data_IF_927237315605
#
_entry.id   IF_927237315605
#
_cell.length_a   1.000
_cell.length_b   1.000
_cell.length_c   1.000
_cell.angle_alpha   90.00
_cell.angle_beta   90.00
_cell.angle_gamma   90.00
#
_symmetry.space_group_name_H-M   'P 1'
#
loop_
_entity.id
_entity.type
_entity.pdbx_description
1 polymer ?
#
# COMPACT_ATOMS: atom_id res chain seq x y z
N UNK A 1 6.33 3.89 -9.89
CA UNK A 1 6.28 2.51 -10.01
C UNK A 1 4.69 2.03 -10.03
N UNK A 2 4.48 0.76 -9.59
CA UNK A 2 3.08 0.51 -9.43
C UNK A 2 3.08 0.16 -8.25
N UNK A 3 1.82 0.33 -7.55
CA UNK A 3 1.13 -0.47 -6.31
C UNK A 3 -0.08 -0.77 -6.39
N UNK A 4 0.25 -1.98 -5.70
CA UNK A 4 -1.40 -3.19 -5.89
C UNK A 4 -2.20 -3.35 -4.50
N UNK A 5 -2.93 -3.12 -4.24
CA UNK A 5 -3.56 -3.72 -3.00
C UNK A 5 -4.18 -4.73 -3.28
N UNK A 6 -4.11 -6.24 -2.82
CA UNK A 6 -4.87 -7.63 -2.52
C UNK A 6 -5.74 -6.93 -1.31
N UNK A 7 -6.96 -6.49 -1.98
CA UNK A 7 -7.96 -6.35 -0.65
C UNK A 7 -8.91 -7.28 -0.54
N UNK A 8 -8.73 -7.67 0.79
CA UNK A 8 -10.37 -8.68 1.94
C UNK A 8 -11.03 -9.14 1.28
N UNK A 9 -11.47 -10.36 0.29
CA UNK A 9 -12.61 -10.78 -0.16
C UNK A 9 -13.19 -11.55 0.52
N UNK A 10 -14.48 -11.33 1.19
CA UNK A 10 -15.08 -11.98 2.04
C UNK A 10 -15.85 -12.85 1.38
N UNK A 11 -16.59 -12.81 0.17
CA UNK A 11 -17.70 -13.18 -0.81
C UNK A 11 -16.55 -14.39 -1.82
N UNK A 12 -15.54 -14.93 -1.10
CA UNK A 12 -14.60 -15.80 -2.21
C UNK A 12 -15.24 -17.66 -2.28
N UNK A 13 -15.05 -17.99 -3.34
CA UNK A 13 -15.33 -19.41 -3.02
C UNK A 13 -14.86 -20.17 -2.30
N UNK A 14 -15.48 -20.84 -1.50
CA UNK A 14 -15.42 -21.70 -0.57
C UNK A 14 -14.31 -22.93 -1.18
N UNK A 15 -13.27 -22.95 -0.64
CA UNK A 15 -12.42 -24.07 -1.19
C UNK A 15 -11.77 -24.93 -0.02
N UNK A 16 -11.62 -26.63 -0.12
CA UNK A 16 -11.05 -27.44 0.85
C UNK A 16 -9.49 -26.68 1.20
N UNK A 17 -8.87 -26.88 2.15
CA UNK A 17 -8.17 -26.52 2.89
C UNK A 17 -6.59 -27.05 1.92
N UNK A 18 -6.49 -28.03 1.54
CA UNK A 18 -5.33 -28.55 0.69
C UNK A 18 -5.42 -28.27 -0.82
N UNK A 19 -6.29 -27.28 -1.07
CA UNK A 19 -6.49 -26.56 -2.48
C UNK A 19 -5.97 -25.39 -2.03
N UNK A 20 -6.93 -24.74 -1.04
CA UNK A 20 -6.32 -22.76 -0.53
C UNK A 20 -4.69 -23.12 0.12
N UNK A 21 -4.16 -24.35 0.50
CA UNK A 21 -2.26 -24.48 0.89
C UNK A 21 -2.10 -24.30 -0.62
N UNK A 22 -2.06 -25.26 -1.34
CA UNK A 22 -1.50 -25.01 -2.90
C UNK A 22 -1.62 -23.76 -3.51
N UNK A 23 -2.71 -23.07 -3.40
CA UNK A 23 -3.09 -22.05 -3.84
C UNK A 23 -1.67 -20.57 -3.32
N UNK A 24 -1.89 -21.03 -1.87
CA UNK A 24 -1.24 -19.92 -1.23
C UNK A 24 0.81 -20.41 -1.41
N UNK A 25 1.03 -21.25 -1.40
CA UNK A 25 2.29 -21.79 -1.74
C UNK A 25 2.93 -21.26 -2.97
N UNK A 26 1.85 -21.45 -4.19
CA UNK A 26 2.13 -21.07 -5.88
C UNK A 26 2.65 -19.43 -5.79
N UNK A 27 1.51 -18.75 -4.21
CA UNK A 27 1.58 -16.97 -4.50
C UNK A 27 2.74 -16.63 -3.81
N UNK A 28 3.52 -17.70 -2.72
CA UNK A 28 4.85 -17.20 -2.36
C UNK A 28 5.91 -17.64 -3.15
N UNK A 29 5.87 -18.66 -3.92
CA UNK A 29 6.75 -18.93 -5.54
C UNK A 29 6.24 -17.69 -6.06
N UNK A 30 5.33 -17.19 -6.35
CA UNK A 30 5.09 -16.06 -7.32
C UNK A 30 5.87 -14.85 -7.01
N UNK A 31 5.89 -14.95 -5.73
CA UNK A 31 6.40 -13.58 -5.14
C UNK A 31 7.83 -13.65 -5.24
N UNK A 32 8.78 -14.85 -5.19
CA UNK A 32 10.15 -14.85 -4.64
C UNK A 32 10.76 -14.76 -5.74
N UNK A 33 10.10 -15.12 -7.18
CA UNK A 33 10.44 -15.45 -8.63
C UNK A 33 9.90 -13.97 -9.15
N UNK A 34 9.02 -13.03 -8.46
CA UNK A 34 9.19 -11.48 -9.27
C UNK A 34 10.25 -10.70 -8.21
N UNK A 35 10.20 -11.35 -7.20
CA UNK A 35 11.89 -10.76 -6.50
C UNK A 35 12.87 -10.61 -7.13
N UNK A 36 13.34 -12.10 -7.53
CA UNK A 36 14.21 -12.36 -7.71
C UNK A 36 14.72 -11.93 -9.13
N UNK A 37 14.05 -11.73 -10.15
CA UNK A 37 13.76 -11.01 -11.37
C UNK A 37 13.97 -9.25 -11.04
N UNK A 38 13.55 -8.61 -9.89
CA UNK A 38 13.70 -7.72 -9.74
C UNK A 38 12.26 -6.25 -10.23
N UNK A 39 11.38 -7.63 -10.60
CA UNK A 39 10.26 -6.65 -10.60
C UNK A 39 9.48 -6.62 -9.47
N UNK A 40 9.26 -6.93 -8.22
CA UNK A 40 8.71 -6.72 -6.86
C UNK A 40 9.82 -5.99 -5.95
N UNK A 41 9.74 -5.37 -5.75
CA UNK A 41 10.05 -4.35 -4.45
C UNK A 41 9.93 -4.79 -3.52
N UNK A 42 8.49 -4.56 -2.88
CA UNK A 42 7.64 -5.13 -1.70
C UNK A 42 7.12 -5.68 -1.75
N UNK A 43 6.61 -6.74 -0.88
CA UNK A 43 5.23 -7.41 -0.28
C UNK A 43 5.12 -7.50 0.92
N UNK A 44 4.17 -7.39 1.25
CA UNK A 44 3.76 -7.94 2.76
C UNK A 44 2.06 -8.06 3.16
N UNK A 45 1.85 -8.42 3.82
CA UNK A 45 -0.04 -8.59 4.53
C UNK A 45 -0.18 -7.86 5.54
N UNK A 46 -1.63 -7.63 4.95
CA UNK A 46 -2.12 -6.59 6.41
C UNK A 46 -2.29 -7.87 7.36
N UNK A 47 -2.76 -7.25 8.23
CA UNK A 47 -3.08 -7.75 9.87
C UNK A 47 -4.97 -8.18 9.19
N UNK A 48 -5.15 -9.49 9.77
CA UNK A 48 -6.75 -9.04 9.29
C UNK A 48 -6.91 -9.52 7.86
N UNK A 49 -5.98 -9.53 7.32
CA UNK A 49 -6.15 -10.36 5.62
C UNK A 49 -5.90 -9.36 4.43
N UNK A 50 -5.46 -9.71 2.87
CA UNK A 50 -5.31 -8.75 2.22
C UNK A 50 -3.48 -8.58 2.07
N UNK A 51 -3.67 -7.52 1.32
CA UNK A 51 -2.00 -7.00 1.51
C UNK A 51 -1.45 -6.32 0.51
N UNK A 52 -0.29 -5.85 0.19
CA UNK A 52 0.75 -5.18 -1.10
C UNK A 52 1.35 -5.67 -1.92
N UNK A 53 1.29 -4.98 -3.14
CA UNK A 53 2.47 -5.27 -4.00
C UNK A 53 2.98 -3.52 -3.97
N UNK A 54 4.42 -3.78 -4.03
CA UNK A 54 5.33 -2.38 -4.85
C UNK A 54 6.09 -3.15 -5.70
N UNK A 55 5.38 -3.22 -7.27
CA UNK A 55 6.49 -3.34 -8.19
C UNK A 55 7.60 -2.23 -8.65
N UNK A 56 8.48 -2.44 -9.69
CA UNK A 56 9.59 -1.27 -10.08
C UNK A 56 8.96 -1.56 -11.78
N UNK A 57 7.83 -1.08 -11.91
CA UNK A 57 7.28 -0.56 -12.98
C UNK A 57 6.62 0.92 -13.35
N UNK A 58 6.89 1.27 -14.79
CA UNK A 58 5.98 2.69 -14.89
C UNK A 58 4.84 2.29 -15.19
N UNK A 59 4.72 0.98 -15.78
CA UNK A 59 3.50 0.54 -16.79
C UNK A 59 2.29 -0.30 -15.87
N UNK A 60 1.33 0.27 -15.45
CA UNK A 60 0.05 -0.37 -14.98
C UNK A 60 -0.60 -1.37 -15.88
N UNK A 61 -0.30 -1.71 -17.06
CA UNK A 61 -0.71 -2.73 -18.09
C UNK A 61 0.38 -3.88 -17.64
N UNK A 62 1.86 -3.76 -17.78
CA UNK A 62 3.06 -4.24 -17.31
C UNK A 62 2.26 -5.20 -16.13
N UNK A 63 2.40 -4.77 -15.12
CA UNK A 63 2.21 -5.10 -13.84
C UNK A 63 0.46 -6.11 -13.53
N UNK A 64 -0.87 -5.63 -14.61
CA UNK A 64 -1.41 -6.37 -14.94
C UNK A 64 -1.35 -8.00 -15.32
N UNK A 65 -0.32 -7.75 -16.42
CA UNK A 65 0.43 -8.63 -16.81
C UNK A 65 1.12 -9.61 -15.88
N UNK A 66 1.81 -9.16 -15.15
CA UNK A 66 2.49 -10.08 -14.30
C UNK A 66 1.32 -10.82 -13.14
N UNK A 67 0.80 -10.02 -12.71
CA UNK A 67 -0.20 -10.17 -11.69
C UNK A 67 -1.15 -11.65 -12.67
N UNK A 68 -1.17 -12.00 -13.49
CA UNK A 68 -2.11 -13.00 -14.44
C UNK A 68 -1.26 -13.95 -13.63
N UNK A 69 -0.13 -13.73 -13.83
CA UNK A 69 0.28 -15.75 -13.22
C UNK A 69 0.33 -15.87 -11.62
N UNK A 70 -0.16 -14.80 -10.83
CA UNK A 70 -0.60 -15.17 -9.23
C UNK A 70 -1.35 -16.38 -9.67
N UNK A 71 -1.23 -17.36 -8.32
CA UNK A 71 -2.12 -18.62 -8.28
C UNK A 71 -3.18 -17.94 -7.40
N UNK A 72 -3.03 -17.01 -6.30
CA UNK A 72 -3.94 -16.46 -5.18
C UNK A 72 -4.79 -15.64 -6.10
N UNK A 73 -4.41 -14.80 -7.04
CA UNK A 73 -5.26 -13.44 -7.89
C UNK A 73 -5.89 -14.31 -8.92
N UNK A 74 -5.16 -15.40 -9.63
CA UNK A 74 -5.73 -16.62 -10.46
C UNK A 74 -7.10 -16.83 -10.01
N UNK A 75 -7.12 -17.16 -8.87
CA UNK A 75 -8.65 -17.86 -8.21
C UNK A 75 -9.30 -17.10 -7.44
N UNK A 76 -9.33 -15.66 -7.52
CA UNK A 76 -9.71 -14.56 -6.89
C UNK A 76 -10.08 -14.48 -5.75
N UNK A 77 -8.42 -14.61 -5.02
CA UNK A 77 -8.71 -14.63 -3.29
C UNK A 77 -9.02 -13.11 -3.17
N UNK A 78 -8.38 -12.79 -3.98
CA UNK A 78 -8.74 -11.38 -3.40
C UNK A 78 -9.21 -10.09 -4.27
N UNK A 79 -9.56 -9.09 -4.00
CA UNK A 79 -10.18 -7.80 -4.89
C UNK A 79 -8.77 -6.98 -5.20
N UNK A 80 -8.50 -7.19 -6.70
CA UNK A 80 -7.44 -6.22 -6.83
C UNK A 80 -6.99 -5.44 -7.46
N UNK A 81 -6.62 -4.18 -6.99
CA UNK A 81 -6.90 -2.82 -7.15
C UNK A 81 -5.15 -2.54 -7.64
N UNK A 82 -5.15 -1.98 -8.94
CA UNK A 82 -3.83 -1.44 -9.49
C UNK A 82 -3.49 0.13 -9.49
N UNK A 83 -2.37 0.83 -8.81
CA UNK A 83 -2.76 1.97 -9.34
C UNK A 83 -1.48 2.32 -9.67
N UNK A 84 -1.35 3.60 -10.51
CA UNK A 84 0.25 4.43 -10.66
C UNK A 84 1.17 5.15 -8.99
N UNK A 85 2.21 4.65 -8.69
CA UNK A 85 2.57 5.21 -7.72
C UNK A 85 3.68 6.16 -7.77
N UNK A 86 3.54 7.05 -7.30
CA UNK A 86 4.80 7.96 -6.68
C UNK A 86 4.81 8.33 -5.29
N UNK A 87 6.32 7.52 -4.91
CA UNK A 87 6.84 7.82 -3.44
C UNK A 87 7.35 9.34 -3.32
N UNK A 88 7.29 9.94 -2.54
CA UNK A 88 7.51 11.52 -2.12
C UNK A 88 8.58 11.14 -1.09
N UNK A 89 8.37 10.54 0.31
CA UNK A 89 9.51 9.68 1.14
C UNK A 89 9.17 8.19 1.05
N UNK A 90 10.83 8.14 1.65
CA UNK A 90 11.16 6.65 1.20
C UNK A 90 11.26 6.40 0.24
N UNK A 91 12.12 5.25 -0.43
CA UNK A 91 12.22 4.82 -1.39
C UNK A 91 11.55 3.18 -1.27
N UNK A 92 10.48 2.43 -1.83
CA UNK A 92 10.47 1.02 -2.22
C UNK A 92 11.86 0.30 -2.41
N UNK A 93 12.65 -0.52 -1.77
CA UNK A 93 13.56 -1.23 -2.34
C UNK A 93 13.50 -2.23 -2.18
N UNK A 94 13.92 -3.57 -3.00
CA UNK A 94 14.17 -5.06 -2.70
C UNK A 94 15.12 -4.96 -1.42
N UNK A 95 14.55 -5.97 -0.75
CA UNK A 95 15.33 -6.29 0.81
C UNK A 95 15.78 -7.64 0.55
N UNK A 96 17.41 -7.50 0.33
CA UNK A 96 17.99 -9.04 0.25
C UNK A 96 17.74 -9.70 1.74
N UNK A 97 18.05 -11.47 0.93
CA UNK A 97 17.89 -12.36 2.40
C UNK A 97 19.00 -12.55 2.67
N UNK A 98 19.48 -13.25 3.69
CA UNK A 98 18.13 -13.24 4.62
C UNK A 98 18.10 -11.45 5.54
N UNK A 99 16.33 -11.60 5.65
CA UNK A 99 16.09 -10.31 6.22
C UNK A 99 15.37 -10.79 7.49
N UNK A 100 15.04 -9.72 8.16
CA UNK A 100 14.48 -9.38 9.47
C UNK A 100 12.71 -9.31 8.65
N UNK A 101 11.28 -9.82 9.22
CA UNK A 101 10.04 -8.97 9.27
C UNK A 101 9.52 -8.17 10.58
N UNK A 102 9.18 -7.10 10.09
CA UNK A 102 8.51 -5.98 10.96
C UNK A 102 7.08 -5.60 10.61
N UNK A 103 6.37 -4.82 11.61
CA UNK A 103 5.32 -4.55 11.47
C UNK A 103 4.88 -2.88 11.11
N UNK A 104 4.50 -2.33 10.63
CA UNK A 104 4.51 -0.76 10.07
C UNK A 104 2.90 -0.65 10.47
N UNK A 105 2.71 0.86 10.86
CA UNK A 105 1.58 1.33 10.36
C UNK A 105 1.32 1.87 9.48
N UNK A 106 -0.14 1.57 8.87
CA UNK A 106 -0.09 1.66 7.39
C UNK A 106 -1.33 2.51 7.02
N UNK A 107 -1.47 3.67 6.50
CA UNK A 107 -2.54 4.64 6.38
C UNK A 107 -2.50 4.76 5.18
N UNK A 108 -4.09 4.45 4.14
CA UNK A 108 -4.71 4.77 3.19
C UNK A 108 -5.03 5.99 3.04
N UNK A 109 -4.64 6.93 2.04
CA UNK A 109 -5.89 7.96 2.06
C UNK A 109 -6.59 8.48 0.61
N UNK A 110 -8.02 8.18 1.01
CA UNK A 110 -8.65 7.82 -0.66
C UNK A 110 -9.56 9.45 -0.24
N UNK A 111 -9.35 9.90 -1.60
CA UNK A 111 -10.34 11.22 -2.35
C UNK A 111 -11.26 11.30 -2.35
N UNK A 112 -11.86 12.09 -2.01
CA UNK A 112 -13.45 12.22 -2.76
C UNK A 112 -13.78 13.50 -3.20
N UNK A 113 -13.16 13.68 -4.83
CA UNK A 113 -13.23 15.36 -4.90
C UNK A 113 -14.39 15.11 -5.44
N UNK A 114 -15.80 14.74 -6.16
CA UNK A 114 -16.73 14.77 -6.25
C UNK A 114 -17.29 15.80 -5.07
N UNK A 115 -16.83 15.61 -3.96
CA UNK A 115 -17.98 16.47 -2.97
C UNK A 115 -17.51 17.44 -2.72
N UNK A 116 -16.51 18.36 -3.35
CA UNK A 116 -15.46 19.99 -3.08
C UNK A 116 -15.99 20.41 -4.46
N UNK A 117 -15.72 21.66 -4.21
CA UNK A 117 -15.41 22.55 -5.54
C UNK A 117 -14.03 22.23 -5.88
N UNK A 118 -13.99 22.30 -6.97
CA UNK A 118 -12.54 22.26 -7.42
C UNK A 118 -11.47 23.86 -7.57
N UNK A 119 -11.98 24.91 -7.04
CA UNK A 119 -11.29 26.13 -6.83
C UNK A 119 -11.09 25.73 -5.19
N UNK A 120 -11.31 24.94 -3.75
CA UNK A 120 -10.90 24.49 -2.81
C UNK A 120 -10.13 24.01 -2.26
N UNK A 121 -9.90 22.85 -3.51
CA UNK A 121 -8.69 21.61 -3.91
C UNK A 121 -7.72 21.98 -3.48
N UNK A 122 -6.72 23.31 -4.07
CA UNK A 122 -5.42 23.53 -4.05
C UNK A 122 -5.06 23.80 -2.54
N UNK A 123 -6.00 24.35 -1.91
CA UNK A 123 -6.01 25.10 -0.57
C UNK A 123 -6.08 23.90 0.11
N UNK A 124 -6.64 22.81 -0.08
CA UNK A 124 -7.45 21.89 1.01
C UNK A 124 -5.68 20.64 0.84
N UNK A 125 -5.72 20.58 -0.47
CA UNK A 125 -4.00 19.82 -0.19
C UNK A 125 -3.13 20.74 -0.08
N UNK A 126 -2.71 21.52 -0.02
CA UNK A 126 -1.80 22.41 0.56
C UNK A 126 -1.32 22.19 1.96
N UNK A 127 -2.93 22.38 2.81
CA UNK A 127 -3.25 21.96 3.97
C UNK A 127 -2.60 20.92 4.42
N UNK A 128 -2.82 19.83 3.64
CA UNK A 128 -2.58 18.45 4.20
C UNK A 128 -1.33 17.91 3.69
N UNK A 129 -1.01 18.46 2.87
CA UNK A 129 1.15 18.51 2.37
C UNK A 129 1.49 19.23 3.54
N UNK A 130 1.18 20.06 4.12
CA UNK A 130 1.81 21.33 5.01
C UNK A 130 1.69 20.24 6.34
N UNK A 131 0.55 19.38 6.69
CA UNK A 131 0.27 18.95 7.63
C UNK A 131 1.20 17.67 7.77
N UNK A 132 1.35 16.93 6.84
CA UNK A 132 2.05 15.82 6.82
C UNK A 132 3.29 15.97 6.64
N UNK A 133 3.46 17.43 6.60
CA UNK A 133 5.21 17.62 6.69
C UNK A 133 5.67 17.78 8.35
N UNK A 134 4.52 18.77 8.74
CA UNK A 134 4.95 18.36 10.24
C UNK A 134 4.65 16.71 10.75
N UNK A 135 3.82 16.18 10.58
CA UNK A 135 3.44 14.38 11.34
C UNK A 135 5.32 14.15 10.84
N UNK A 136 5.93 14.34 9.91
CA UNK A 136 7.11 13.98 9.56
C UNK A 136 8.63 14.43 10.19
N UNK A 137 8.38 15.67 10.95
CA UNK A 137 8.93 15.72 12.45
C UNK A 137 9.26 14.84 13.24
N UNK A 138 8.76 14.47 14.06
CA UNK A 138 8.37 13.02 14.90
C UNK A 138 9.33 11.90 14.21
N UNK A 139 9.78 11.42 13.39
CA UNK A 139 10.84 10.79 12.72
C UNK A 139 10.17 9.25 13.05
N UNK A 140 9.02 9.39 12.99
CA UNK A 140 8.29 8.15 12.82
C UNK A 140 7.36 8.15 11.41
N UNK A 141 7.42 8.96 10.52
CA UNK A 141 7.25 8.47 9.16
C UNK A 141 8.24 8.00 8.27
N UNK A 142 8.24 7.10 7.70
CA UNK A 142 9.35 6.03 7.15
C UNK A 142 9.36 5.99 5.33
N UNK A 143 7.75 6.35 5.37
CA UNK A 143 7.17 6.20 3.65
C UNK A 143 5.91 7.47 3.36
N UNK A 144 5.98 7.96 2.16
CA UNK A 144 5.12 8.51 1.62
C UNK A 144 5.00 8.78 0.14
N UNK A 145 3.56 9.04 -0.21
CA UNK A 145 3.37 8.83 -1.10
C UNK A 145 1.91 8.66 -1.79
N UNK A 146 1.76 9.15 -3.19
CA UNK A 146 0.28 9.83 -4.05
C UNK A 146 0.09 8.63 -5.38
N UNK A 147 -1.12 8.59 -5.00
CA UNK A 147 -1.45 7.75 -6.37
C UNK A 147 -2.94 8.49 -7.24
N UNK A 148 -1.96 8.67 -8.56
CA UNK A 148 -1.90 9.52 -9.41
C UNK A 148 -2.58 10.95 -9.05
N UNK A 149 -3.17 11.76 -9.64
CA UNK A 149 -2.97 13.56 -9.42
C UNK A 149 -4.33 13.85 -8.16
N UNK A 150 -4.87 12.65 -8.07
CA UNK A 150 -6.58 12.98 -7.07
C UNK A 150 -7.16 11.58 -6.44
N UNK A 151 -6.42 10.02 -6.72
CA UNK A 151 -6.68 8.70 -6.15
C UNK A 151 -6.15 8.63 -4.71
N UNK A 152 -5.80 10.06 -3.76
CA UNK A 152 -5.08 9.71 -2.50
C UNK A 152 -3.72 9.34 -2.24
N UNK A 153 -3.12 8.80 -1.87
CA UNK A 153 -1.84 8.20 -1.74
C UNK A 153 -1.78 7.54 0.08
N UNK A 154 -0.32 7.07 0.41
CA UNK A 154 -0.12 6.44 1.55
C UNK A 154 0.56 7.10 2.78
N UNK A 155 0.50 6.76 3.88
CA UNK A 155 1.67 7.06 5.12
C UNK A 155 2.01 5.92 5.67
N UNK A 156 2.74 5.99 5.50
CA UNK A 156 3.54 4.51 6.59
C UNK A 156 4.46 4.77 7.77
N UNK A 157 3.89 4.24 8.78
CA UNK A 157 4.43 4.99 9.99
C UNK A 157 5.06 4.00 10.79
N UNK A 158 6.36 4.05 11.55
CA UNK A 158 6.57 3.20 12.82
C UNK A 158 6.26 3.27 14.07
N UNK A 159 6.16 2.14 14.69
CA UNK A 159 5.59 2.22 16.38
C UNK A 159 3.95 2.49 16.45
N UNK A 160 3.65 2.81 17.73
CA UNK A 160 2.09 2.51 17.71
C UNK A 160 1.41 4.24 16.64
N UNK A 161 0.71 4.23 16.26
CA UNK A 161 -0.24 5.50 15.74
C UNK A 161 -1.63 5.38 16.36
N UNK A 162 -1.58 6.81 17.72
CA UNK A 162 -2.87 7.32 18.01
C UNK A 162 -3.68 7.95 16.49
N UNK A 163 -4.69 7.31 16.30
CA UNK A 163 -5.42 7.36 15.26
C UNK A 163 -6.10 9.12 14.92
N UNK A 164 -6.31 9.69 16.20
CA UNK A 164 -6.32 11.12 16.21
C UNK A 164 -5.16 12.08 15.40
N UNK A 165 -3.86 11.76 14.84
CA UNK A 165 -2.93 11.86 14.64
C UNK A 165 -2.98 12.19 12.83
N UNK A 166 -3.89 11.25 12.61
CA UNK A 166 -4.18 11.15 10.91
C UNK A 166 -5.11 11.68 10.86
N UNK A 167 -6.57 11.69 11.76
CA UNK A 167 -7.73 12.43 11.76
C UNK A 167 -7.85 13.69 12.19
N UNK A 168 -6.69 14.57 12.48
CA UNK A 168 -6.83 15.74 12.85
C UNK A 168 -5.83 16.66 11.37
N UNK A 169 -5.78 16.16 10.36
CA UNK A 169 -5.43 16.18 9.06
C UNK A 169 -6.54 17.03 8.74
N UNK A 170 -6.06 18.04 8.27
CA UNK A 170 -7.25 19.46 7.52
C UNK A 170 -8.31 18.83 6.23
N UNK A 171 -7.67 18.13 5.56
CA UNK A 171 -8.20 17.48 4.52
C UNK A 171 -9.19 15.70 4.69
N UNK A 172 -8.59 15.12 6.10
CA UNK A 172 -9.51 14.17 6.46
C UNK A 172 -10.82 14.83 7.54
N UNK A 173 -10.44 16.47 7.83
CA UNK A 173 -11.65 17.08 9.04
C UNK A 173 -12.30 17.52 8.18
N UNK A 174 -11.94 18.11 6.78
CA UNK A 174 -13.04 18.74 5.69
C UNK A 174 -13.63 17.44 4.87
N UNK A 175 -13.33 16.30 5.35
CA UNK A 175 -14.62 15.03 4.68
C UNK A 175 -13.99 14.56 3.31
N UNK A 176 -12.47 15.59 2.97
CA UNK A 176 -11.98 15.70 1.33
C UNK A 176 -10.93 13.86 1.48
N UNK A 177 -10.56 14.06 2.33
CA UNK A 177 -9.46 12.49 2.62
C UNK A 177 -10.75 11.64 3.37
N UNK A 178 -10.66 10.14 3.21
CA UNK A 178 -11.10 9.26 3.79
C UNK A 178 -10.06 8.31 4.36
N UNK A 179 -9.71 7.85 5.85
CA UNK A 179 -8.41 7.03 6.21
C UNK A 179 -9.38 5.67 6.49
N UNK A 180 -7.94 5.03 6.36
CA UNK A 180 -7.88 3.27 6.20
C UNK A 180 -6.57 3.44 6.65
N UNK A 181 -6.51 2.95 8.35
CA UNK A 181 -5.54 2.23 9.77
C UNK A 181 -5.49 1.06 9.45
N UNK A 182 -4.56 0.19 8.93
CA UNK A 182 -3.95 -1.14 9.01
C UNK A 182 -3.04 -0.93 9.38
N UNK A 183 -2.73 -2.24 10.18
CA UNK A 183 -1.18 -2.79 10.87
C UNK A 183 -0.74 -4.30 9.46
N UNK A 184 0.50 -3.77 9.06
CA UNK A 184 1.20 -3.98 7.66
C UNK A 184 2.40 -4.75 8.08
N UNK A 185 2.53 -6.39 8.01
CA UNK A 185 3.57 -6.96 7.68
C UNK A 185 4.62 -7.10 6.82
N UNK A 186 5.93 -6.96 6.82
CA UNK A 186 7.03 -6.14 5.68
C UNK A 186 8.19 -6.80 6.23
N UNK A 187 9.23 -6.75 5.19
CA UNK A 187 10.81 -6.81 5.77
C UNK A 187 11.22 -5.33 5.90
N UNK A 188 11.88 -5.16 7.14
CA UNK A 188 12.58 -4.16 7.80
C UNK A 188 13.34 -3.86 6.58
N UNK A 189 13.52 -2.18 6.02
CA UNK A 189 14.76 -2.03 5.42
C UNK A 189 13.44 -1.63 3.99
N UNK A 190 12.37 -1.96 3.97
CA UNK A 190 11.18 -2.30 2.50
C UNK A 190 11.38 -0.50 1.83
N UNK A 191 11.97 0.35 2.60
CA UNK A 191 11.66 1.76 2.26
C UNK A 191 13.33 2.57 2.52
N UNK A 192 13.97 1.44 2.68
CA UNK A 192 15.02 2.09 2.76
C UNK A 192 15.47 2.66 3.94
N UNK A 193 14.64 2.61 5.20
CA UNK A 193 15.24 3.24 6.47
C UNK A 193 16.33 1.85 6.97
N UNK A 194 16.65 2.73 8.56
CA UNK A 194 17.88 1.86 9.09
C UNK A 194 17.27 1.05 10.44
#
# INVERSE_FOLDING_TARGET
MVFVFLHFKSDKAELPKEQVDKIMEGHFANIKKMAAVGKLLVAGPFDGGGGIFIFNSKSVSDVREWLKDDPGIKNNRWNVEVLPFRPRVGKPTLVKEPFEMTSYQFVTFTSYVAKFNVNDLPQLVKKHDEYLKEIMKSGNVIAEGIFGDYDGGILIMKGDLDPKVIENDPAVREGFLEIEIKKWYVAKGAFGEK
#
